data_IF_940804946157
#
_entry.id   IF_940804946157
#
_cell.length_a   1.000
_cell.length_b   1.000
_cell.length_c   1.000
_cell.angle_alpha   90.00
_cell.angle_beta   90.00
_cell.angle_gamma   90.00
#
_symmetry.space_group_name_H-M   'P 1'
#
loop_
_entity.id
_entity.type
_entity.pdbx_description
1 polymer ?
#
# COMPACT_ATOMS: atom_id res chain seq x y z
N UNK A 1 5.24 31.42 -69.68
CA UNK A 1 6.46 30.36 -69.09
C UNK A 1 6.47 30.39 -67.49
N UNK A 2 5.21 30.21 -66.96
CA UNK A 2 5.02 29.93 -65.55
C UNK A 2 4.61 28.92 -64.71
N UNK A 3 4.30 27.83 -65.67
CA UNK A 3 3.60 26.68 -65.18
C UNK A 3 3.89 25.47 -65.13
N UNK A 4 5.81 25.63 -65.22
CA UNK A 4 6.35 24.33 -65.32
C UNK A 4 7.26 24.12 -63.94
N UNK A 5 7.56 25.18 -63.39
CA UNK A 5 8.80 25.09 -62.27
C UNK A 5 8.41 24.90 -61.00
N UNK A 6 6.78 25.36 -60.80
CA UNK A 6 6.39 24.79 -59.77
C UNK A 6 6.03 23.39 -59.36
N UNK A 7 5.88 22.54 -60.10
CA UNK A 7 5.39 21.08 -60.16
C UNK A 7 6.04 19.95 -59.76
N UNK A 8 7.39 20.36 -59.47
CA UNK A 8 8.20 19.51 -59.28
C UNK A 8 8.87 19.34 -58.04
N UNK A 9 8.34 19.78 -56.46
CA UNK A 9 8.75 19.42 -55.46
C UNK A 9 7.65 18.72 -55.00
N UNK A 10 7.36 17.86 -55.20
CA UNK A 10 6.78 16.52 -54.40
C UNK A 10 8.15 15.66 -53.52
N UNK A 11 7.14 15.28 -52.67
CA UNK A 11 8.27 14.51 -52.09
C UNK A 11 8.89 15.20 -50.29
N UNK A 12 7.80 15.18 -49.24
CA UNK A 12 8.01 14.46 -48.16
C UNK A 12 7.03 14.60 -47.20
N UNK A 13 5.83 14.11 -47.14
CA UNK A 13 5.07 13.46 -46.11
C UNK A 13 5.87 12.40 -45.59
N UNK A 14 6.42 12.35 -44.40
CA UNK A 14 6.66 11.33 -43.25
C UNK A 14 5.66 11.71 -41.85
N UNK A 15 4.90 10.48 -41.59
CA UNK A 15 4.59 10.19 -39.86
C UNK A 15 4.66 10.97 -39.44
N UNK A 16 4.39 12.44 -39.05
CA UNK A 16 4.65 12.00 -36.93
C UNK A 16 3.39 12.33 -36.47
N UNK A 17 2.28 11.61 -36.21
CA UNK A 17 1.67 11.75 -34.56
C UNK A 17 2.51 11.71 -33.53
N UNK A 18 2.32 12.27 -32.71
CA UNK A 18 2.84 12.58 -31.27
C UNK A 18 3.65 13.66 -31.15
N UNK A 19 3.66 14.93 -30.19
CA UNK A 19 3.18 14.93 -29.26
C UNK A 19 3.29 15.95 -28.75
N UNK A 20 2.08 16.94 -28.55
CA UNK A 20 1.91 18.08 -28.09
C UNK A 20 2.71 18.30 -26.49
N UNK A 21 3.68 19.49 -26.41
CA UNK A 21 4.35 19.64 -25.16
C UNK A 21 3.34 19.52 -24.28
N UNK A 22 3.24 19.08 -23.28
CA UNK A 22 2.58 19.47 -22.04
C UNK A 22 2.79 20.33 -21.50
N UNK A 23 1.68 21.48 -21.52
CA UNK A 23 1.72 22.13 -20.59
C UNK A 23 2.19 22.05 -19.33
N UNK A 24 2.97 22.94 -17.90
CA UNK A 24 2.87 22.63 -16.93
C UNK A 24 1.71 22.70 -15.72
N UNK A 25 0.92 22.17 -15.59
CA UNK A 25 0.25 22.16 -14.61
C UNK A 25 0.64 22.88 -13.36
N UNK A 26 -0.46 23.67 -13.17
CA UNK A 26 0.19 24.53 -11.77
C UNK A 26 -0.20 24.11 -10.45
N UNK A 27 -0.66 22.86 -10.46
CA UNK A 27 -1.29 22.50 -8.89
C UNK A 27 -0.74 20.85 -8.82
N UNK A 28 0.85 20.76 -8.22
CA UNK A 28 1.33 19.26 -8.05
C UNK A 28 0.78 18.74 -6.71
N UNK A 29 -0.67 18.42 -6.56
CA UNK A 29 -1.41 18.26 -5.21
C UNK A 29 -1.17 16.91 -5.29
N UNK A 30 -0.17 15.90 -4.64
CA UNK A 30 0.18 14.49 -4.60
C UNK A 30 1.10 14.20 -3.84
N UNK A 31 2.27 14.37 -4.50
CA UNK A 31 3.39 13.70 -4.04
C UNK A 31 4.12 13.86 -2.88
N UNK A 32 4.20 14.94 -2.21
CA UNK A 32 4.53 14.73 -0.16
C UNK A 32 3.52 14.76 0.33
N UNK A 33 2.05 14.84 0.31
CA UNK A 33 1.05 14.26 1.20
C UNK A 33 0.95 12.98 1.14
N UNK A 34 1.12 12.29 -0.07
CA UNK A 34 1.02 11.03 -0.44
C UNK A 34 1.47 9.92 -0.01
N UNK A 35 3.02 10.76 0.05
CA UNK A 35 4.68 9.81 0.17
C UNK A 35 4.41 9.42 2.09
N UNK A 36 3.92 9.87 3.03
CA UNK A 36 3.64 9.23 4.41
C UNK A 36 2.96 7.90 4.07
N UNK A 37 1.87 8.40 3.87
CA UNK A 37 0.76 7.08 3.65
C UNK A 37 1.58 6.14 3.02
N UNK A 38 1.54 6.09 2.46
CA UNK A 38 2.63 4.99 0.93
C UNK A 38 3.88 4.51 2.24
N UNK A 39 4.51 5.17 2.77
CA UNK A 39 5.71 4.66 3.35
C UNK A 39 5.24 3.97 4.95
N UNK A 40 4.24 4.49 5.28
CA UNK A 40 3.22 4.11 6.78
C UNK A 40 2.64 2.74 5.93
N UNK A 41 2.04 2.52 5.00
CA UNK A 41 1.51 1.30 4.74
C UNK A 41 2.94 0.21 3.98
N UNK A 42 4.05 0.76 3.73
CA UNK A 42 5.19 -0.30 3.17
C UNK A 42 5.48 -1.01 4.68
N UNK A 43 5.68 0.49 5.62
CA UNK A 43 6.53 -0.44 7.13
C UNK A 43 5.58 -1.28 7.70
N UNK A 44 4.11 -0.68 7.82
CA UNK A 44 3.11 -1.58 8.33
C UNK A 44 3.36 -2.85 7.92
N UNK A 45 3.31 -2.91 6.21
CA UNK A 45 3.11 -4.37 6.19
C UNK A 45 4.41 -5.27 6.21
N UNK A 46 5.69 -4.68 6.68
CA UNK A 46 6.97 -4.71 6.79
C UNK A 46 6.57 -5.58 8.38
N UNK A 47 6.34 -4.88 8.88
CA UNK A 47 5.97 -4.65 11.04
C UNK A 47 5.44 -5.96 11.25
N UNK A 48 4.16 -6.21 10.27
CA UNK A 48 3.65 -7.45 10.36
C UNK A 48 4.14 -8.54 9.82
N UNK A 49 4.75 -8.73 8.65
CA UNK A 49 5.17 -9.58 8.17
C UNK A 49 6.55 -10.21 9.36
N UNK A 50 7.46 -9.31 9.31
CA UNK A 50 8.67 -9.66 10.27
C UNK A 50 8.28 -10.38 12.22
N UNK A 51 6.88 -9.53 12.30
CA UNK A 51 6.56 -9.93 13.94
C UNK A 51 5.66 -11.19 13.74
N UNK A 52 4.85 -11.38 12.38
CA UNK A 52 3.97 -12.33 12.28
C UNK A 52 4.93 -13.96 12.11
N UNK A 53 5.95 -14.12 11.10
CA UNK A 53 6.57 -15.00 11.14
C UNK A 53 7.11 -15.89 11.86
N UNK A 54 8.23 -15.31 13.02
CA UNK A 54 8.50 -16.15 14.10
C UNK A 54 7.51 -16.35 14.69
N UNK A 55 6.45 -15.85 15.17
CA UNK A 55 5.46 -16.17 15.92
C UNK A 55 4.77 -17.01 16.05
N UNK A 56 4.37 -17.25 14.12
CA UNK A 56 3.96 -18.40 13.41
C UNK A 56 4.88 -19.40 13.80
N UNK A 57 6.12 -19.45 12.97
CA UNK A 57 6.92 -20.78 13.19
C UNK A 57 7.11 -21.65 14.72
N UNK A 58 7.18 -20.58 15.74
CA UNK A 58 7.35 -20.82 16.81
C UNK A 58 6.31 -21.82 17.32
N UNK A 59 4.81 -21.37 17.20
CA UNK A 59 3.18 -21.81 17.25
C UNK A 59 3.24 -23.38 16.74
N UNK A 60 3.69 -23.57 15.41
CA UNK A 60 3.58 -24.64 14.62
C UNK A 60 4.77 -25.65 15.46
N UNK A 61 5.56 -24.98 15.30
CA UNK A 61 6.66 -26.50 16.03
C UNK A 61 6.55 -26.62 17.70
N UNK A 62 6.15 -26.08 18.29
CA UNK A 62 5.93 -26.27 19.70
C UNK A 62 4.73 -26.37 20.02
N UNK A 63 3.57 -25.74 19.57
CA UNK A 63 2.13 -26.26 20.59
C UNK A 63 1.73 -27.62 19.29
N UNK A 64 2.00 -27.44 18.15
CA UNK A 64 1.26 -28.12 17.07
C UNK A 64 2.35 -29.34 16.91
N UNK A 65 3.25 -29.24 17.36
CA UNK A 65 4.37 -30.72 16.54
C UNK A 65 4.51 -30.79 15.58
N UNK A 66 4.29 -29.92 14.82
CA UNK A 66 4.33 -30.35 13.14
C UNK A 66 5.92 -30.22 12.77
N UNK A 67 6.12 -31.30 11.80
CA UNK A 67 7.17 -31.47 10.99
C UNK A 67 7.44 -29.97 10.92
N UNK A 68 8.84 -29.45 10.45
CA UNK A 68 9.21 -28.73 9.67
C UNK A 68 9.06 -28.55 8.46
N UNK A 69 8.68 -29.48 7.60
CA UNK A 69 8.43 -29.55 6.08
C UNK A 69 6.90 -28.58 6.24
N UNK A 70 6.23 -29.05 6.98
CA UNK A 70 4.68 -28.66 7.37
C UNK A 70 4.63 -27.16 7.10
N UNK A 71 5.50 -27.02 8.48
CA UNK A 71 5.75 -25.29 8.65
C UNK A 71 5.82 -24.68 7.59
N UNK A 72 6.85 -24.85 6.72
CA UNK A 72 7.46 -24.30 5.62
C UNK A 72 6.31 -23.62 4.57
N UNK A 73 5.56 -25.15 4.41
CA UNK A 73 4.62 -24.83 3.35
C UNK A 73 3.34 -23.86 3.24
N UNK A 74 3.14 -24.07 5.13
CA UNK A 74 1.97 -22.62 5.89
C UNK A 74 2.72 -21.49 5.52
N UNK A 75 4.27 -20.95 5.95
CA UNK A 75 4.89 -19.79 5.44
C UNK A 75 4.86 -19.25 3.95
N UNK A 76 4.95 -20.68 2.66
CA UNK A 76 4.85 -20.55 2.16
C UNK A 76 3.54 -19.99 1.55
N UNK A 77 1.99 -20.67 1.73
CA UNK A 77 0.93 -20.24 1.41
C UNK A 77 1.21 -18.67 2.30
N UNK A 78 1.00 -18.48 3.03
CA UNK A 78 1.09 -17.21 3.53
C UNK A 78 2.09 -15.86 3.09
N UNK A 79 3.23 -16.21 2.43
CA UNK A 79 3.75 -15.37 1.67
C UNK A 79 3.35 -15.64 -0.05
N UNK A 80 2.36 -16.45 -0.26
CA UNK A 80 1.53 -16.50 -1.43
C UNK A 80 0.23 -15.24 -1.46
N UNK A 81 -0.52 -15.31 -0.27
CA UNK A 81 -1.36 -14.61 0.26
C UNK A 81 -1.02 -13.60 0.13
N UNK A 82 0.27 -12.51 1.13
CA UNK A 82 0.36 -11.24 1.50
C UNK A 82 1.05 -10.74 -0.30
N UNK A 83 1.64 -11.55 -1.83
CA UNK A 83 1.72 -10.97 -2.64
C UNK A 83 0.23 -10.96 -3.53
N UNK A 84 -0.86 -11.95 -3.27
CA UNK A 84 -2.21 -11.83 -3.99
C UNK A 84 -2.99 -10.24 -3.27
N UNK A 85 -2.57 -9.94 -2.00
CA UNK A 85 -3.52 -8.90 -1.11
C UNK A 85 -3.19 -8.14 -1.84
N UNK A 86 -2.16 -7.12 -2.30
CA UNK A 86 -2.04 -6.33 -3.34
C UNK A 86 -3.00 -5.69 -4.79
N UNK A 87 -3.26 -6.99 -5.43
CA UNK A 87 -3.76 -7.63 -6.31
C UNK A 87 -5.34 -7.29 -6.20
N UNK A 88 -5.94 -8.15 -5.31
CA UNK A 88 -7.58 -8.08 -4.42
C UNK A 88 -7.49 -6.42 -4.42
N UNK A 89 -6.72 -5.82 -3.64
CA UNK A 89 -6.80 -4.27 -2.99
C UNK A 89 -6.92 -3.41 -4.12
N UNK A 90 -6.34 -3.92 -5.40
CA UNK A 90 -6.37 -2.78 -6.59
C UNK A 90 -7.55 -3.46 -7.16
N UNK A 91 -8.15 -4.35 -7.28
CA UNK A 91 -9.63 -5.02 -7.74
C UNK A 91 -10.91 -4.19 -6.89
N UNK A 92 -10.25 -4.38 -5.54
CA UNK A 92 -11.40 -3.13 -4.83
C UNK A 92 -11.29 -2.25 -4.76
N UNK A 93 -9.79 -1.50 -4.80
CA UNK A 93 -9.52 0.33 -5.56
C UNK A 93 -10.85 0.46 -6.67
N UNK A 94 -10.20 -0.33 -7.64
CA UNK A 94 -10.92 -0.04 -8.91
C UNK A 94 -12.07 -0.54 -8.81
N UNK A 95 -12.90 -1.27 -8.31
CA UNK A 95 -14.39 -1.17 -8.25
C UNK A 95 -15.00 0.40 -7.33
N UNK A 96 -14.32 0.74 -6.92
CA UNK A 96 -14.20 1.70 -5.65
C UNK A 96 -14.19 2.94 -6.29
N UNK A 97 -14.48 3.45 -7.60
CA UNK A 97 -14.17 4.52 -8.52
C UNK A 97 -15.43 6.03 -8.24
N UNK A 98 -15.32 6.53 -7.09
CA UNK A 98 -16.42 7.56 -6.60
C UNK A 98 -15.89 8.29 -5.20
N UNK A 99 -14.85 8.94 -5.03
CA UNK A 99 -14.34 10.07 -4.49
C UNK A 99 -14.77 9.61 -2.75
N UNK A 100 -15.41 9.00 -2.32
CA UNK A 100 -15.86 8.50 -0.85
C UNK A 100 -15.83 7.67 0.12
N UNK A 101 -15.65 6.44 -0.67
CA UNK A 101 -14.97 5.07 0.25
C UNK A 101 -13.86 5.26 0.75
N UNK A 102 -12.32 5.73 -0.20
CA UNK A 102 -10.78 5.96 0.49
C UNK A 102 -11.06 6.53 1.54
N UNK A 103 -12.00 8.04 1.87
CA UNK A 103 -12.22 8.45 3.14
C UNK A 103 -12.33 7.58 4.22
N UNK A 104 -13.61 6.93 3.71
CA UNK A 104 -14.15 5.86 4.84
C UNK A 104 -13.55 5.00 5.10
N UNK A 105 -12.81 4.60 4.13
CA UNK A 105 -11.47 3.45 4.79
C UNK A 105 -10.40 4.00 5.64
N UNK A 106 -10.17 5.37 5.49
CA UNK A 106 -8.89 6.04 5.46
C UNK A 106 -9.80 6.80 7.45
N UNK A 107 -10.85 6.90 7.64
CA UNK A 107 -12.03 7.20 8.59
C UNK A 107 -11.80 6.47 9.41
N UNK A 108 -12.23 4.60 9.04
CA UNK A 108 -12.43 3.68 9.65
C UNK A 108 -11.06 2.68 10.74
N UNK A 109 -9.92 3.27 9.38
CA UNK A 109 -8.58 2.59 10.08
C UNK A 109 -7.74 3.97 11.21
N UNK A 110 -8.41 5.02 10.94
CA UNK A 110 -7.96 5.92 11.84
C UNK A 110 -8.75 5.95 13.19
N UNK A 111 -9.95 5.43 12.54
CA UNK A 111 -10.59 5.31 14.18
C UNK A 111 -10.42 4.06 15.24
N UNK A 112 -10.22 2.99 14.11
CA UNK A 112 -9.59 1.66 15.00
C UNK A 112 -7.96 1.92 15.38
N UNK A 113 -7.47 2.95 14.82
CA UNK A 113 -6.16 3.08 15.39
C UNK A 113 -6.12 4.18 16.74
N UNK A 114 -7.22 4.96 16.93
CA UNK A 114 -7.70 5.51 18.37
C UNK A 114 -8.20 5.00 19.09
N UNK A 115 -8.54 3.57 18.79
CA UNK A 115 -9.42 2.73 19.67
C UNK A 115 -8.82 1.92 20.32
N UNK A 116 -7.31 1.45 19.75
CA UNK A 116 -6.36 0.71 19.80
C UNK A 116 -5.15 1.79 20.92
N UNK A 117 -4.95 2.95 20.36
CA UNK A 117 -4.11 3.77 21.23
C UNK A 117 -4.45 3.87 22.68
N UNK A 118 -6.37 4.12 22.93
CA UNK A 118 -6.71 4.31 23.94
C UNK A 118 -6.69 2.77 24.81
N UNK A 119 -7.23 2.21 24.27
CA UNK A 119 -7.11 0.67 25.28
C UNK A 119 -5.68 0.52 25.42
N UNK A 120 -4.50 0.58 24.51
CA UNK A 120 -3.28 0.17 25.03
C UNK A 120 -3.19 1.62 26.54
N UNK A 121 -3.80 2.76 26.33
CA UNK A 121 -3.20 3.67 27.16
C UNK A 121 -4.35 3.67 28.71
N UNK A 122 -5.44 3.27 28.57
CA UNK A 122 -6.37 2.81 29.45
C UNK A 122 -5.59 1.17 30.71
N UNK A 123 -4.86 -0.21 29.43
CA UNK A 123 -4.32 -0.92 30.44
C UNK A 123 -3.32 -0.49 30.48
N UNK A 124 -1.98 0.32 29.66
CA UNK A 124 -0.77 1.00 30.70
C UNK A 124 -1.27 1.63 32.39
N UNK A 125 -2.21 2.57 31.91
CA UNK A 125 -2.84 3.64 33.18
C UNK A 125 -3.24 2.77 34.38
N UNK A 126 -3.85 1.20 34.18
CA UNK A 126 -4.56 0.53 35.45
C UNK A 126 -3.01 -0.30 35.88
N UNK A 127 -2.34 -0.50 34.84
CA UNK A 127 -0.76 -0.85 35.45
C UNK A 127 0.07 0.05 36.27
N UNK A 128 0.24 1.17 35.96
CA UNK A 128 0.74 1.78 36.66
C UNK A 128 0.41 2.67 38.22
N UNK A 129 -1.23 2.81 38.10
CA UNK A 129 -1.82 2.98 39.34
C UNK A 129 -1.82 1.80 40.78
N UNK A 130 -1.37 0.41 39.92
CA UNK A 130 -1.20 -0.93 40.56
C UNK A 130 0.32 -0.96 41.25
N UNK A 131 1.21 -0.40 40.69
CA UNK A 131 2.70 -0.61 40.96
C UNK A 131 3.52 0.30 41.75
N UNK A 132 2.85 1.53 42.63
CA UNK A 132 2.56 2.25 42.95
C UNK A 132 2.12 2.87 43.95
N UNK A 133 1.77 2.99 45.46
CA UNK A 133 2.98 3.20 46.50
C UNK A 133 3.53 2.20 47.43
N UNK A 134 4.32 1.43 47.73
CA UNK A 134 5.25 1.28 49.53
C UNK A 134 6.48 1.03 49.00
N UNK A 135 7.36 2.28 49.83
CA UNK A 135 8.37 2.42 49.96
C UNK A 135 8.20 2.78 51.43
#
# INVERSE_FOLDING_TARGET
MESVSKKTKMEKQPLMSSSNPTTPNPNPKGGIRTLPFIIANEAFERVASFGLAPNMIFYLTREYNMETKSAANILMIWSAATNLLPVAGAIAADTYLGRHRMIGFGSIASLLGMILLWFTAIFSRSKTIFLWPNK
#
